data_IF_947549073913
#
_entry.id   IF_947549073913
#
_cell.length_a   1.000
_cell.length_b   1.000
_cell.length_c   1.000
_cell.angle_alpha   90.00
_cell.angle_beta   90.00
_cell.angle_gamma   90.00
#
_symmetry.space_group_name_H-M   'P 1'
#
loop_
_entity.id
_entity.type
_entity.pdbx_description
1 polymer ?
#
# COMPACT_ATOMS: atom_id res chain seq x y z
N UNK A 1 -7.12 20.20 1.87
CA UNK A 1 -5.41 19.91 1.98
C UNK A 1 -5.65 19.54 0.84
N UNK A 2 -4.99 19.43 -0.79
CA UNK A 2 -4.97 18.74 -1.70
C UNK A 2 -3.90 18.73 -2.11
N UNK A 3 -2.74 17.85 -2.18
CA UNK A 3 -2.19 17.18 -3.10
C UNK A 3 -1.87 16.25 -4.20
N UNK A 4 -1.04 16.84 -5.00
CA UNK A 4 -1.09 15.86 -6.43
C UNK A 4 0.98 15.33 -6.13
N UNK A 5 0.98 14.56 -6.13
CA UNK A 5 2.69 13.67 -6.00
C UNK A 5 2.83 12.17 -5.95
N UNK A 6 3.85 11.89 -6.10
CA UNK A 6 3.99 10.08 -5.57
C UNK A 6 3.69 9.77 -4.54
N UNK A 7 2.82 8.69 -4.45
CA UNK A 7 2.44 8.51 -3.09
C UNK A 7 3.44 8.29 -2.10
N UNK A 8 4.91 8.09 -2.07
CA UNK A 8 5.36 8.22 -1.05
C UNK A 8 5.38 9.61 -0.43
N UNK A 9 5.28 10.66 -1.43
CA UNK A 9 5.50 12.36 -0.58
C UNK A 9 3.94 12.67 -0.65
N UNK A 10 2.72 12.02 -1.09
CA UNK A 10 1.73 12.26 0.02
C UNK A 10 1.64 11.55 1.19
N UNK A 11 2.54 10.89 1.60
CA UNK A 11 2.23 9.86 2.80
C UNK A 11 3.46 10.61 3.95
N UNK A 12 4.53 11.04 3.37
CA UNK A 12 5.10 12.17 3.83
C UNK A 12 4.46 13.64 4.40
N UNK A 13 3.87 13.76 3.57
CA UNK A 13 3.15 15.20 3.61
C UNK A 13 2.17 15.05 4.56
N UNK A 14 1.51 14.18 4.98
CA UNK A 14 0.52 13.32 5.75
C UNK A 14 1.14 13.37 7.44
N UNK A 15 2.08 12.66 7.30
CA UNK A 15 2.63 12.74 8.75
C UNK A 15 3.33 13.49 9.10
N UNK A 16 3.68 14.93 8.54
CA UNK A 16 4.33 15.85 8.95
C UNK A 16 3.30 16.94 9.26
N UNK A 17 2.14 17.06 8.66
CA UNK A 17 0.79 17.78 9.05
C UNK A 17 0.27 17.32 9.88
N UNK A 18 0.14 15.77 9.62
CA UNK A 18 -1.26 15.32 10.98
C UNK A 18 -0.77 14.46 11.15
N UNK A 19 0.16 14.66 12.75
CA UNK A 19 1.11 14.14 13.05
C UNK A 19 0.65 12.66 13.85
N UNK A 20 -1.37 12.62 14.47
CA UNK A 20 -1.94 12.11 15.33
C UNK A 20 -2.81 11.34 14.27
N UNK A 21 -2.43 11.04 12.56
CA UNK A 21 -3.66 10.49 11.78
C UNK A 21 -3.43 9.17 11.77
N UNK A 22 -4.38 8.00 11.79
CA UNK A 22 -4.37 6.85 11.00
C UNK A 22 -4.97 6.79 10.00
N UNK A 23 -4.03 5.67 9.18
CA UNK A 23 -4.78 4.87 7.93
C UNK A 23 -5.24 3.67 7.58
N UNK A 24 -6.24 3.53 7.00
CA UNK A 24 -6.48 1.88 6.54
C UNK A 24 -6.36 2.52 4.71
N UNK A 25 -5.58 1.15 4.62
CA UNK A 25 -5.32 0.73 2.96
C UNK A 25 -6.57 0.01 2.62
N UNK A 26 -7.09 0.17 1.50
CA UNK A 26 -8.21 -0.51 0.81
C UNK A 26 -7.86 -2.11 0.08
N UNK A 27 -8.69 -3.11 1.04
CA UNK A 27 -8.20 -4.34 1.14
C UNK A 27 -8.96 -4.71 -0.36
N UNK A 28 -10.26 -3.47 -0.77
CA UNK A 28 -10.51 -4.38 -2.31
C UNK A 28 -9.11 -4.01 -3.85
N UNK A 29 -8.05 -2.91 -3.34
CA UNK A 29 -7.04 -2.79 -4.17
C UNK A 29 -6.08 -3.55 -3.84
N UNK A 30 -5.05 -3.88 -2.72
CA UNK A 30 -4.19 -5.20 -2.12
C UNK A 30 -4.68 -5.71 -1.58
N UNK A 31 -4.49 -7.14 -2.39
CA UNK A 31 -3.96 -8.76 -1.51
C UNK A 31 -3.15 -8.74 -0.44
N UNK A 32 -3.92 -8.24 1.18
CA UNK A 32 -3.16 -8.19 2.24
C UNK A 32 -2.83 -9.46 2.54
N UNK A 33 -2.75 -10.61 1.99
CA UNK A 33 -2.15 -11.89 1.90
C UNK A 33 -2.23 -12.23 3.61
N UNK A 34 -3.14 -11.35 4.18
CA UNK A 34 -3.38 -11.81 5.74
C UNK A 34 -2.65 -10.64 6.78
N UNK A 35 -2.34 -9.49 5.96
CA UNK A 35 -1.98 -8.24 6.78
C UNK A 35 -3.37 -7.84 7.41
N UNK A 36 -3.06 -7.24 9.01
CA UNK A 36 -4.10 -6.16 9.06
C UNK A 36 -4.09 -4.70 8.10
N UNK A 37 -4.95 -4.39 7.43
CA UNK A 37 -5.18 -3.53 6.78
C UNK A 37 -5.54 -1.91 7.24
N UNK A 38 -5.80 -2.31 8.74
CA UNK A 38 -6.66 -0.80 9.30
C UNK A 38 -5.47 -0.50 10.71
N UNK A 39 -5.52 0.76 10.71
CA UNK A 39 -4.84 1.17 11.74
C UNK A 39 -3.22 1.49 11.83
N UNK A 40 -2.69 1.95 10.74
CA UNK A 40 -1.66 2.20 10.62
C UNK A 40 -1.25 3.64 10.44
N UNK A 41 0.26 4.18 10.94
CA UNK A 41 0.46 5.46 10.60
C UNK A 41 1.28 5.45 9.32
N UNK A 42 1.41 6.52 8.55
CA UNK A 42 1.59 6.79 7.72
C UNK A 42 3.29 6.23 6.68
N UNK A 43 4.09 6.75 7.87
CA UNK A 43 5.65 5.55 8.06
C UNK A 43 5.18 4.18 8.00
N UNK A 44 4.42 3.60 8.25
CA UNK A 44 4.76 2.07 9.08
C UNK A 44 3.67 1.37 7.01
N UNK A 45 2.58 2.51 6.57
CA UNK A 45 2.13 2.13 5.23
C UNK A 45 3.10 2.52 4.53
N UNK A 46 4.34 3.18 4.42
CA UNK A 46 5.39 3.46 3.09
C UNK A 46 6.33 2.14 3.26
N UNK A 47 5.87 1.13 4.53
CA UNK A 47 7.34 -0.02 4.85
C UNK A 47 6.24 -1.03 4.11
N UNK A 48 5.03 -1.32 5.10
CA UNK A 48 4.32 -2.62 4.01
C UNK A 48 4.35 -2.23 2.53
N UNK A 49 4.14 -1.07 1.97
CA UNK A 49 3.73 -0.70 0.35
C UNK A 49 5.33 -1.12 0.10
N UNK A 50 6.35 -0.84 0.63
CA UNK A 50 7.45 -1.41 0.31
C UNK A 50 8.42 -2.71 0.21
N UNK A 51 7.39 -3.31 0.75
CA UNK A 51 7.33 -5.14 1.18
C UNK A 51 6.18 -5.35 -0.23
N UNK A 52 5.37 -4.90 -0.29
CA UNK A 52 3.92 -5.72 -1.16
C UNK A 52 3.77 -5.14 -2.76
N UNK A 53 4.27 -3.81 -2.53
CA UNK A 53 4.43 -3.21 -4.11
C UNK A 53 4.81 -2.12 -4.19
N UNK A 54 6.51 -2.40 -3.76
CA UNK A 54 7.51 -1.03 -3.92
C UNK A 54 7.04 0.01 -5.39
N UNK A 55 6.32 -0.37 -6.29
CA UNK A 55 6.23 0.27 -7.46
C UNK A 55 5.28 1.08 -7.15
N UNK A 56 4.07 1.08 -6.06
CA UNK A 56 3.12 2.03 -6.36
C UNK A 56 3.65 3.40 -5.68
N UNK A 57 4.60 3.16 -4.73
CA UNK A 57 5.37 4.58 -3.57
C UNK A 57 5.72 5.58 -4.73
N UNK A 58 6.23 4.97 -5.88
CA UNK A 58 6.51 5.80 -6.72
C UNK A 58 5.17 6.38 -8.01
N UNK A 59 4.07 5.89 -7.79
CA UNK A 59 3.09 6.24 -8.61
C UNK A 59 2.23 7.87 -8.23
N UNK A 60 1.58 8.60 -9.26
CA UNK A 60 0.86 9.88 -9.30
C UNK A 60 -0.15 9.14 -7.93
N UNK A 61 0.10 9.73 -6.89
CA UNK A 61 -1.67 9.79 -6.36
C UNK A 61 -1.69 11.23 -6.37
N UNK A 62 -2.88 11.06 -5.28
CA UNK A 62 -3.88 12.36 -5.09
C UNK A 62 -4.43 12.22 -3.55
N UNK A 63 -3.54 12.93 -2.81
CA UNK A 63 -4.03 13.34 -1.34
C UNK A 63 -5.27 14.32 -1.14
N UNK A 64 -6.27 13.85 -0.64
CA UNK A 64 -7.52 14.70 0.07
C UNK A 64 -7.89 14.76 1.46
N UNK A 65 -7.63 16.04 2.09
CA UNK A 65 -8.03 16.39 3.56
C UNK A 65 -8.62 17.16 3.65
N UNK A 66 -10.24 17.28 3.21
CA UNK A 66 -11.11 18.52 4.11
C UNK A 66 -12.48 17.66 4.55
N UNK A 67 -13.03 18.76 4.33
CA UNK A 67 -14.27 18.44 5.60
C UNK A 67 -15.08 17.65 5.40
N UNK A 68 -15.15 16.93 3.63
CA UNK A 68 -15.86 15.86 3.56
C UNK A 68 -15.21 14.84 3.05
N UNK A 69 -13.61 14.67 2.70
CA UNK A 69 -13.16 13.54 2.39
C UNK A 69 -11.54 13.68 3.21
N UNK A 70 -11.21 12.08 4.09
CA UNK A 70 -9.69 12.21 4.22
C UNK A 70 -9.12 10.78 3.19
N UNK A 71 -8.75 11.46 2.10
CA UNK A 71 -7.99 9.81 1.40
C UNK A 71 -7.14 9.94 0.71
N UNK A 72 -6.34 9.00 0.64
CA UNK A 72 -5.28 8.86 -0.94
C UNK A 72 -5.72 8.23 -1.82
N UNK A 73 -5.84 8.53 -2.91
CA UNK A 73 -6.02 8.07 -4.31
C UNK A 73 -5.00 7.66 -5.71
N UNK A 74 -5.16 6.30 -5.88
CA UNK A 74 -4.06 6.16 -6.93
C UNK A 74 -4.79 6.15 -8.34
N UNK A 75 -4.66 7.10 -8.85
CA UNK A 75 -5.71 7.10 -10.34
C UNK A 75 -5.17 6.19 -11.20
N UNK A 76 -4.22 5.73 -11.14
CA UNK A 76 -3.83 5.05 -12.29
C UNK A 76 -4.18 3.49 -11.89
N UNK A 77 -4.68 3.04 -10.95
CA UNK A 77 -4.97 1.88 -10.65
C UNK A 77 -6.13 1.76 -10.40
N UNK A 78 -7.14 3.39 -9.46
CA UNK A 78 -9.15 3.35 -9.55
C UNK A 78 -9.05 4.42 -8.98
N UNK A 79 -9.99 5.22 -9.90
CA UNK A 79 -10.48 6.89 -10.18
C UNK A 79 -11.74 6.43 -9.10
N UNK A 80 -12.03 5.23 -8.39
CA UNK A 80 -13.29 5.48 -7.63
C UNK A 80 -13.07 5.28 -6.15
N UNK A 81 -12.33 4.30 -5.79
CA UNK A 81 -11.97 3.65 -4.85
C UNK A 81 -10.67 4.56 -4.23
N UNK A 82 -10.62 5.04 -3.14
CA UNK A 82 -9.12 5.73 -2.40
C UNK A 82 -8.32 4.13 -2.25
N UNK A 83 -6.64 3.86 -1.88
CA UNK A 83 -6.06 3.52 -1.84
C UNK A 83 -6.25 3.32 -0.01
N UNK A 84 -6.00 4.36 0.50
CA UNK A 84 -5.93 5.00 1.70
C UNK A 84 -7.27 5.56 2.70
N UNK A 85 -8.05 5.51 3.45
CA UNK A 85 -8.85 6.58 4.06
C UNK A 85 -7.94 7.32 5.37
N UNK A 86 -7.87 7.97 5.55
CA UNK A 86 -7.35 8.81 6.49
C UNK A 86 -8.11 9.10 7.77
N UNK A 87 -7.92 8.79 8.92
CA UNK A 87 -8.58 9.29 9.97
C UNK A 87 -7.72 10.42 10.54
N UNK A 88 -7.68 11.58 10.37
CA UNK A 88 -6.96 12.89 10.73
C UNK A 88 -7.71 14.03 12.18
N UNK A 89 -9.18 13.86 12.00
CA UNK A 89 -10.16 14.83 12.37
C UNK A 89 -11.53 13.81 13.46
N UNK A 90 -11.63 14.50 14.53
CA UNK A 90 -12.85 13.46 15.21
C UNK A 90 -11.96 12.17 15.89
N UNK A 91 -13.33 11.44 16.56
CA UNK A 91 -12.73 9.87 16.94
C UNK A 91 -11.85 9.48 16.16
N UNK A 92 -10.40 9.59 16.36
CA UNK A 92 -9.52 8.64 15.55
C UNK A 92 -9.19 7.43 16.49
N UNK A 93 -9.07 6.40 15.44
CA UNK A 93 -9.04 4.95 15.39
C UNK A 93 -8.13 4.46 16.60
N UNK A 94 -7.93 3.75 17.55
CA UNK A 94 -6.76 3.19 17.67
C UNK A 94 -5.54 2.69 17.04
N UNK A 95 -3.90 3.51 17.48
CA UNK A 95 -3.26 3.48 16.27
C UNK A 95 -3.37 1.08 16.86
N UNK A 96 -2.79 0.31 15.09
CA UNK A 96 -2.34 -0.61 16.09
C UNK A 96 -0.43 -0.75 16.70
N UNK A 97 -0.83 -0.54 18.03
CA UNK A 97 0.32 -0.29 18.96
C UNK A 97 1.73 -1.17 18.77
N UNK A 98 1.31 -2.59 17.87
CA UNK A 98 1.89 -3.19 18.03
C UNK A 98 2.59 -3.60 16.31
N UNK A 99 2.15 -2.71 15.43
CA UNK A 99 2.49 -3.00 13.50
C UNK A 99 3.81 -3.19 13.46
N UNK A 100 4.41 -2.40 14.23
CA UNK A 100 6.25 -2.90 13.93
C UNK A 100 6.45 -3.90 14.60
N UNK A 101 5.86 -4.63 15.53
CA UNK A 101 5.87 -6.01 16.20
C UNK A 101 5.52 -7.31 15.14
N UNK A 102 4.38 -7.01 14.36
CA UNK A 102 4.03 -7.94 13.84
C UNK A 102 4.47 -7.95 12.67
N UNK A 103 5.34 -6.30 11.75
CA UNK A 103 6.30 -6.74 10.76
C UNK A 103 7.68 -7.06 10.99
N UNK A 104 8.39 -7.12 12.04
CA UNK A 104 9.46 -7.66 12.42
C UNK A 104 8.97 -9.44 12.48
N UNK A 105 8.07 -9.81 12.87
CA UNK A 105 7.90 -11.13 13.26
C UNK A 105 7.65 -12.00 11.84
N UNK A 106 7.06 -11.35 10.81
CA UNK A 106 6.78 -11.88 9.45
C UNK A 106 7.71 -11.57 7.88
N UNK A 107 8.42 -10.49 8.28
CA UNK A 107 9.46 -10.62 6.91
C UNK A 107 10.06 -11.46 6.59
N UNK A 108 10.10 -12.91 7.41
CA UNK A 108 10.76 -13.82 6.71
C UNK A 108 9.52 -15.28 6.34
N UNK A 109 8.45 -14.58 6.07
CA UNK A 109 7.14 -15.16 5.87
C UNK A 109 6.60 -14.61 4.10
N UNK A 110 7.18 -13.13 4.26
CA UNK A 110 6.78 -12.83 3.01
C UNK A 110 7.53 -12.77 2.31
N UNK A 111 9.33 -12.36 2.76
CA UNK A 111 9.90 -13.22 1.76
C UNK A 111 10.07 -14.57 1.11
N UNK A 112 9.20 -15.60 1.61
CA UNK A 112 9.23 -16.84 1.34
C UNK A 112 7.80 -17.03 0.18
N UNK A 113 6.94 -16.22 0.01
CA UNK A 113 5.98 -15.64 -0.21
C UNK A 113 6.63 -15.36 -1.55
N UNK A 114 7.38 -13.96 -1.87
CA UNK A 114 7.36 -13.31 -3.35
C UNK A 114 8.62 -13.95 -3.54
N UNK A 115 9.60 -15.26 -3.66
CA UNK A 115 10.26 -16.32 -3.89
C UNK A 115 9.39 -16.97 -4.39
N UNK A 116 7.88 -17.61 -3.93
CA UNK A 116 7.38 -18.92 -4.23
C UNK A 116 6.33 -18.21 -5.37
N UNK A 117 6.31 -16.66 -5.37
CA UNK A 117 5.36 -16.01 -6.72
C UNK A 117 6.00 -15.98 -7.69
N UNK A 118 7.60 -15.86 -8.00
CA UNK A 118 8.33 -15.67 -8.69
C UNK A 118 9.03 -16.87 -9.98
N UNK A 119 8.29 -17.92 -8.95
CA UNK A 119 8.89 -19.60 -9.64
C UNK A 119 7.99 -20.32 -10.40
N UNK A 120 7.17 -19.53 -10.91
CA UNK A 120 6.27 -20.01 -12.14
C UNK A 120 7.07 -20.23 -13.00
N UNK A 121 7.41 -21.75 -14.07
CA UNK A 121 8.31 -21.67 -14.83
C UNK A 121 7.56 -21.03 -16.30
N UNK A 122 8.28 -20.18 -16.63
CA UNK A 122 8.61 -19.77 -17.71
C UNK A 122 8.23 -20.74 -19.05
N UNK A 123 7.27 -21.35 -19.72
CA UNK A 123 6.68 -22.67 -20.11
C UNK A 123 7.85 -21.98 -21.64
N UNK A 124 9.01 -22.68 -21.31
CA UNK A 124 9.80 -22.97 -22.11
C UNK A 124 9.14 -23.90 -23.55
N UNK A 125 8.17 -22.97 -24.19
CA UNK A 125 7.49 -23.92 -25.69
C UNK A 125 8.85 -23.49 -26.61
N UNK A 126 9.82 -24.59 -26.44
CA UNK A 126 10.45 -24.89 -27.82
C UNK A 126 10.26 -24.91 -28.97
N UNK A 127 10.64 -24.04 -29.84
CA UNK A 127 10.77 -24.30 -31.65
C UNK A 127 11.43 -25.15 -31.43
N UNK A 128 10.59 -26.40 -32.87
CA UNK A 128 11.23 -27.46 -33.62
C UNK A 128 9.78 -27.75 -35.03
N UNK A 129 10.33 -28.38 -36.02
CA UNK A 129 10.68 -28.15 -36.92
C UNK A 129 9.57 -28.53 -38.14
N UNK A 130 10.51 -27.70 -39.24
CA UNK A 130 9.36 -27.89 -40.86
C UNK A 130 9.67 -29.64 -40.92
N UNK A 131 8.42 -30.51 -41.70
CA UNK A 131 8.61 -31.05 -42.34
C UNK A 131 7.71 -32.01 -42.93
N UNK A 132 7.08 -31.73 -43.94
CA UNK A 132 6.30 -32.19 -45.60
C UNK A 132 5.50 -31.21 -45.93
#
# INVERSE_FOLDING_TARGET
>A
MHLYDTLQICLYALENRYPNHIVDINADIIDSKGLPLAGWKAPEVVEILSMLAPQWLQTDAVLIIDYDECAIYLPAISQQKPLCTIHCHGKIPPHVGDGRRWLKRKQPAIEQIIIASSNLPVGQGYLDISSH
#
